data_IF_366485640254
#
_entry.id   IF_366485640254
#
_cell.length_a   1.000
_cell.length_b   1.000
_cell.length_c   1.000
_cell.angle_alpha   90.00
_cell.angle_beta   90.00
_cell.angle_gamma   90.00
#
_symmetry.space_group_name_H-M   'P 1'
#
loop_
_entity.id
_entity.type
_entity.pdbx_description
1 polymer ?
#
# COMPACT_ATOMS: atom_id res chain seq x y z
N UNK A 1 22.78 -38.33 5.12
CA UNK A 1 24.17 -38.28 4.90
C UNK A 1 24.52 -38.24 3.12
N UNK A 2 24.68 -37.51 2.60
CA UNK A 2 25.24 -37.16 1.60
C UNK A 2 26.78 -36.83 1.81
N UNK A 3 27.60 -37.88 1.17
CA UNK A 3 29.40 -37.30 1.33
C UNK A 3 29.68 -35.85 0.38
N UNK A 4 30.09 -34.80 1.26
CA UNK A 4 30.84 -33.75 0.59
C UNK A 4 32.11 -34.77 0.53
N UNK A 5 32.19 -34.85 -0.79
CA UNK A 5 33.42 -34.86 -1.57
C UNK A 5 33.53 -34.56 -3.04
N UNK A 6 33.91 -33.48 -3.46
CA UNK A 6 34.57 -33.30 -5.04
C UNK A 6 33.83 -32.17 -5.99
N UNK A 7 33.17 -31.27 -5.58
CA UNK A 7 32.88 -29.93 -6.33
C UNK A 7 34.37 -29.47 -7.07
N UNK A 8 34.42 -30.21 -7.95
CA UNK A 8 36.12 -29.65 -8.74
C UNK A 8 35.91 -28.31 -9.50
N UNK A 9 37.16 -27.93 -9.49
CA UNK A 9 36.86 -26.14 -10.02
C UNK A 9 36.54 -26.15 -11.66
N UNK A 10 35.61 -27.02 -12.75
CA UNK A 10 35.51 -27.23 -13.90
C UNK A 10 33.98 -26.92 -13.20
N UNK A 11 33.42 -27.74 -12.74
CA UNK A 11 32.29 -27.29 -11.77
C UNK A 11 31.96 -26.20 -11.02
N UNK A 12 32.64 -25.32 -10.32
CA UNK A 12 32.63 -24.28 -10.21
C UNK A 12 32.78 -23.14 -11.37
N UNK A 13 33.24 -23.25 -12.66
CA UNK A 13 33.43 -22.33 -13.60
C UNK A 13 32.18 -22.80 -14.52
N UNK A 14 31.57 -24.36 -14.31
CA UNK A 14 30.61 -24.64 -15.23
C UNK A 14 29.08 -23.13 -14.51
N UNK A 15 29.21 -23.49 -13.17
CA UNK A 15 28.41 -22.53 -11.98
C UNK A 15 28.46 -21.06 -12.64
N UNK A 16 29.43 -21.21 -12.70
CA UNK A 16 30.12 -19.47 -12.83
C UNK A 16 29.12 -18.90 -14.21
N UNK A 17 29.96 -19.45 -15.21
CA UNK A 17 29.44 -19.88 -16.57
C UNK A 17 28.06 -19.72 -16.92
N UNK A 18 26.91 -20.38 -16.05
CA UNK A 18 25.38 -20.48 -15.73
C UNK A 18 24.98 -19.15 -15.29
N UNK A 19 25.77 -19.02 -14.12
CA UNK A 19 25.53 -17.70 -13.64
C UNK A 19 25.00 -16.60 -14.30
N UNK A 20 26.79 -16.61 -15.31
CA UNK A 20 26.79 -15.34 -15.89
C UNK A 20 25.78 -15.50 -16.83
N UNK A 21 25.46 -15.96 -17.52
CA UNK A 21 24.39 -16.21 -18.79
C UNK A 21 22.71 -15.44 -18.37
N UNK A 22 22.84 -16.13 -17.06
CA UNK A 22 21.38 -15.60 -16.13
C UNK A 22 21.40 -14.06 -15.71
N UNK A 23 22.53 -13.24 -15.83
CA UNK A 23 22.87 -12.21 -15.27
C UNK A 23 23.27 -11.04 -16.33
N UNK A 24 23.38 -11.28 -17.77
CA UNK A 24 23.99 -10.40 -18.71
C UNK A 24 22.98 -8.99 -18.94
N UNK A 25 22.14 -9.10 -18.10
CA UNK A 25 20.85 -7.62 -18.42
C UNK A 25 20.70 -6.61 -16.75
N UNK A 26 21.05 -7.74 -15.69
CA UNK A 26 21.74 -6.61 -14.46
C UNK A 26 22.88 -6.06 -14.77
N UNK A 27 22.66 -4.72 -14.63
CA UNK A 27 23.78 -3.43 -14.25
C UNK A 27 24.28 -4.00 -12.90
N UNK A 28 25.29 -4.48 -12.80
CA UNK A 28 26.17 -4.31 -11.89
C UNK A 28 26.08 -2.91 -10.48
N UNK A 29 25.27 -3.19 -10.00
CA UNK A 29 25.02 -1.64 -9.29
C UNK A 29 26.22 -2.33 -7.97
N UNK A 30 27.26 -1.16 -8.38
CA UNK A 30 28.57 -1.56 -7.27
C UNK A 30 27.74 -0.69 -6.07
N UNK A 31 27.66 -1.32 -4.99
CA UNK A 31 27.03 -0.49 -4.03
C UNK A 31 28.17 -0.12 -3.22
N UNK A 32 28.68 1.11 -2.77
CA UNK A 32 29.66 1.75 -2.64
C UNK A 32 28.76 2.13 -1.09
N UNK A 33 28.83 1.10 -0.17
CA UNK A 33 28.50 1.86 1.04
C UNK A 33 29.02 2.84 2.10
N UNK A 34 28.42 3.83 1.54
CA UNK A 34 28.16 5.16 2.02
C UNK A 34 27.22 5.10 2.96
N UNK A 35 26.61 5.53 4.21
CA UNK A 35 25.47 6.44 4.83
C UNK A 35 24.75 7.05 3.47
N UNK A 36 24.20 5.53 3.14
CA UNK A 36 22.66 5.68 2.23
C UNK A 36 21.12 6.09 3.17
N UNK A 37 21.10 7.26 2.94
CA UNK A 37 19.43 6.96 3.40
C UNK A 37 18.46 6.23 2.76
N UNK A 38 18.23 5.50 3.72
CA UNK A 38 16.63 4.94 3.51
C UNK A 38 15.50 5.26 2.03
N UNK A 39 15.70 4.68 0.68
CA UNK A 39 15.08 5.10 -0.32
C UNK A 39 13.88 4.61 -0.18
N UNK A 40 12.22 5.15 -0.64
CA UNK A 40 11.47 4.11 -0.62
C UNK A 40 10.77 4.08 -2.19
N UNK A 41 11.61 4.91 -3.18
CA UNK A 41 11.54 4.93 -4.62
C UNK A 41 12.87 3.89 -4.99
N UNK A 42 13.89 3.57 -4.17
CA UNK A 42 15.07 2.75 -4.92
C UNK A 42 14.33 1.45 -4.31
N UNK A 43 13.80 1.53 -3.58
CA UNK A 43 13.01 -0.26 -2.95
C UNK A 43 12.14 -0.41 -4.11
N UNK A 44 10.82 0.87 -3.83
CA UNK A 44 10.11 0.61 -4.93
C UNK A 44 10.47 0.07 -6.18
N UNK A 45 11.53 0.86 -6.48
CA UNK A 45 11.57 0.20 -7.92
C UNK A 45 11.99 -1.31 -8.14
N UNK A 46 12.80 -2.07 -7.34
CA UNK A 46 13.24 -3.20 -6.84
C UNK A 46 12.38 -4.06 -7.42
N UNK A 47 11.37 -3.99 -6.49
CA UNK A 47 9.68 -4.53 -6.46
C UNK A 47 8.97 -4.16 -8.03
N UNK A 48 9.31 -3.00 -8.49
CA UNK A 48 8.64 -2.66 -10.05
C UNK A 48 9.36 -3.85 -11.05
N UNK A 49 10.65 -3.87 -10.94
CA UNK A 49 11.78 -4.21 -11.87
C UNK A 49 11.01 -5.65 -11.80
N UNK A 50 11.17 -6.50 -10.68
CA UNK A 50 10.62 -7.53 -10.56
C UNK A 50 9.06 -7.72 -11.02
N UNK A 51 8.13 -6.99 -11.04
CA UNK A 51 6.90 -6.83 -11.59
C UNK A 51 6.76 -7.55 -12.82
N UNK A 52 7.45 -6.74 -13.59
CA UNK A 52 7.97 -6.29 -15.08
C UNK A 52 8.57 -8.07 -15.21
N UNK A 53 9.38 -8.13 -14.52
CA UNK A 53 9.72 -9.82 -14.91
C UNK A 53 8.92 -10.70 -14.79
N UNK A 54 7.73 -10.57 -14.10
CA UNK A 54 6.79 -11.97 -14.29
C UNK A 54 5.71 -11.37 -14.41
N UNK A 55 5.40 -10.31 -15.11
CA UNK A 55 4.41 -9.47 -15.57
C UNK A 55 3.22 -10.81 -16.54
N UNK A 56 3.83 -12.19 -16.83
CA UNK A 56 2.66 -12.90 -16.98
C UNK A 56 1.85 -13.72 -15.72
N UNK A 57 2.91 -14.04 -15.15
CA UNK A 57 2.86 -14.78 -13.68
C UNK A 57 1.61 -13.82 -13.31
N UNK A 58 2.15 -12.81 -13.38
CA UNK A 58 1.07 -11.79 -12.26
C UNK A 58 -0.17 -11.41 -12.85
N UNK A 59 -0.37 -11.44 -14.48
CA UNK A 59 -1.52 -11.07 -15.65
C UNK A 59 -1.30 -9.53 -15.16
N UNK A 60 0.13 -9.19 -15.35
CA UNK A 60 -0.18 -7.95 -15.64
C UNK A 60 0.28 -7.48 -16.58
N UNK A 61 0.52 -6.39 -17.03
CA UNK A 61 1.21 -5.54 -18.30
C UNK A 61 1.65 -4.22 -18.21
N UNK A 62 3.68 -4.59 -18.48
CA UNK A 62 3.83 -2.96 -18.72
C UNK A 62 4.03 -2.63 -20.31
N UNK A 63 4.14 -0.97 -20.29
CA UNK A 63 4.11 -0.23 -21.52
C UNK A 63 5.27 0.47 -21.42
N UNK A 64 6.69 0.30 -22.09
CA UNK A 64 6.98 2.18 -22.20
C UNK A 64 6.69 2.79 -23.04
N UNK A 65 6.15 4.26 -23.12
CA UNK A 65 5.64 5.25 -23.31
C UNK A 65 6.91 5.99 -24.78
N UNK A 66 6.51 6.82 -25.54
CA UNK A 66 7.62 7.47 -26.60
C UNK A 66 8.71 8.03 -25.36
N UNK A 67 8.07 8.74 -24.79
CA UNK A 67 8.92 9.76 -23.63
C UNK A 67 9.85 8.58 -22.46
N UNK A 68 9.91 7.31 -22.92
CA UNK A 68 10.61 6.72 -21.54
C UNK A 68 10.01 6.13 -20.61
N UNK A 69 8.98 6.91 -20.10
CA UNK A 69 8.45 5.94 -19.00
C UNK A 69 7.74 5.26 -19.37
N UNK A 70 7.68 4.45 -17.95
CA UNK A 70 7.05 3.11 -18.09
C UNK A 70 5.66 2.98 -17.29
N UNK A 71 4.53 2.65 -17.78
CA UNK A 71 3.59 2.16 -17.38
C UNK A 71 2.89 0.36 -16.77
N UNK A 72 2.70 0.23 -15.86
CA UNK A 72 2.42 -1.15 -15.68
C UNK A 72 0.64 -1.12 -15.29
N UNK A 73 0.34 -1.86 -15.87
CA UNK A 73 -1.16 -2.02 -15.77
C UNK A 73 -1.75 -3.22 -15.27
N UNK A 74 -1.88 -2.83 -13.92
CA UNK A 74 -2.76 -3.73 -12.79
C UNK A 74 -3.74 -4.15 -12.80
N UNK A 75 -4.74 -4.01 -13.75
CA UNK A 75 -6.15 -4.08 -13.86
C UNK A 75 -6.80 -3.43 -14.57
N UNK A 76 -6.36 -2.21 -15.03
CA UNK A 76 -7.51 -1.95 -15.77
C UNK A 76 -7.77 -2.11 -17.56
N UNK A 77 -6.97 -2.56 -17.96
CA UNK A 77 -6.94 -3.56 -19.09
C UNK A 77 -6.45 -5.27 -19.22
N UNK A 78 -6.14 -5.36 -18.27
CA UNK A 78 -5.63 -6.70 -17.33
C UNK A 78 -6.23 -7.43 -16.05
N UNK A 79 -6.72 -8.64 -15.95
CA UNK A 79 -7.48 -9.00 -14.72
C UNK A 79 -6.43 -8.62 -13.53
N UNK A 80 -4.86 -8.45 -13.26
CA UNK A 80 -4.00 -8.50 -12.01
C UNK A 80 -4.05 -9.72 -11.72
N UNK A 81 -3.89 -10.18 -10.41
CA UNK A 81 -3.58 -11.57 -9.68
C UNK A 81 -3.76 -10.81 -8.22
N UNK A 82 -3.92 -11.64 -7.34
CA UNK A 82 -3.48 -11.09 -6.01
C UNK A 82 -2.17 -11.36 -5.58
N UNK A 83 -1.15 -11.86 -6.20
CA UNK A 83 0.61 -11.99 -5.99
C UNK A 83 0.63 -10.28 -6.38
N UNK A 84 0.25 -9.76 -7.73
CA UNK A 84 0.29 -8.40 -8.30
C UNK A 84 -0.07 -7.24 -7.53
N UNK A 85 -1.26 -7.72 -6.57
CA UNK A 85 -2.21 -7.05 -5.15
C UNK A 85 -1.37 -6.75 -4.13
N UNK A 86 -0.77 -7.94 -4.01
CA UNK A 86 0.70 -7.56 -2.91
C UNK A 86 1.68 -6.90 -3.03
N UNK A 87 2.19 -7.05 -4.17
CA UNK A 87 3.52 -6.36 -4.68
C UNK A 87 3.29 -5.15 -5.20
N UNK A 88 1.87 -4.41 -5.55
CA UNK A 88 1.06 -3.21 -5.27
C UNK A 88 1.42 -2.45 -4.43
N UNK A 89 1.06 -3.16 -3.01
CA UNK A 89 0.79 -2.41 -1.71
C UNK A 89 2.12 -2.71 -0.97
N UNK A 90 2.93 -3.10 -1.65
CA UNK A 90 4.74 -3.14 -0.73
C UNK A 90 5.10 -2.06 -1.49
N UNK A 91 4.72 -2.07 -2.79
CA UNK A 91 5.36 -0.31 -3.81
C UNK A 91 4.60 1.03 -2.85
N UNK A 92 3.40 0.25 -2.95
CA UNK A 92 2.85 1.64 -2.10
C UNK A 92 2.86 2.11 -0.74
N UNK A 93 3.70 1.32 -0.26
CA UNK A 93 4.43 1.02 1.45
C UNK A 93 6.30 1.82 1.12
N UNK A 94 6.48 1.69 -0.21
CA UNK A 94 8.09 2.10 -0.36
C UNK A 94 8.80 1.38 -0.25
N UNK A 95 8.29 -0.63 -0.48
CA UNK A 95 8.76 -1.54 0.18
C UNK A 95 9.64 -1.46 1.57
N UNK A 96 9.03 -0.85 2.23
CA UNK A 96 9.79 -0.74 3.85
C UNK A 96 8.23 -1.28 4.43
N UNK A 97 7.20 -2.02 3.83
CA UNK A 97 6.25 -3.31 4.20
C UNK A 97 6.32 -4.88 3.53
N UNK A 98 5.97 -5.85 4.32
CA UNK A 98 5.86 -6.96 3.89
C UNK A 98 4.10 -7.16 3.85
N UNK A 99 3.32 -7.90 2.82
CA UNK A 99 2.23 -8.10 2.63
C UNK A 99 2.20 -9.68 2.23
N UNK A 100 0.68 -9.97 3.17
CA UNK A 100 0.30 -11.87 2.78
C UNK A 100 -0.87 -12.07 2.73
N UNK A 101 -1.24 -12.89 2.15
CA UNK A 101 -2.64 -13.51 2.34
C UNK A 101 -2.93 -14.88 2.92
N UNK A 102 -3.82 -14.58 3.83
CA UNK A 102 -4.84 -16.15 4.55
C UNK A 102 -6.12 -16.15 4.42
N UNK A 103 -6.68 -17.19 4.66
CA UNK A 103 -7.83 -17.61 4.60
C UNK A 103 -8.49 -17.74 6.39
N UNK A 104 -9.49 -16.87 6.52
CA UNK A 104 -9.63 -16.22 7.72
C UNK A 104 -11.70 -16.56 7.79
N UNK A 105 -12.07 -16.92 9.26
CA UNK A 105 -13.39 -17.00 8.74
C UNK A 105 -13.84 -15.22 9.60
N UNK A 106 -15.08 -14.79 9.03
CA UNK A 106 -16.15 -13.64 9.71
C UNK A 106 -17.18 -14.34 9.60
N UNK A 107 -17.51 -14.60 11.36
CA UNK A 107 -18.46 -15.70 11.38
C UNK A 107 -18.06 -17.10 10.85
N UNK A 108 -19.15 -17.63 10.15
CA UNK A 108 -18.93 -19.17 9.38
C UNK A 108 -18.46 -18.87 8.04
N UNK A 109 -17.91 -17.80 7.34
CA UNK A 109 -18.17 -17.45 6.25
C UNK A 109 -16.28 -17.64 6.02
N UNK A 110 -15.45 -18.48 5.05
CA UNK A 110 -14.29 -18.32 4.78
C UNK A 110 -14.03 -16.97 3.93
N UNK A 111 -13.44 -16.08 4.31
CA UNK A 111 -12.84 -14.77 3.58
C UNK A 111 -10.95 -14.75 3.33
N UNK A 112 -10.60 -14.25 1.87
CA UNK A 112 -9.46 -13.94 1.91
C UNK A 112 -8.96 -12.90 2.90
N UNK A 113 -8.20 -12.05 3.68
CA UNK A 113 -7.63 -11.67 4.88
C UNK A 113 -5.96 -11.35 4.10
N UNK A 114 -6.19 -10.13 3.47
CA UNK A 114 -4.69 -9.17 3.91
C UNK A 114 -4.07 -9.30 5.26
N UNK A 115 -2.58 -9.75 5.15
CA UNK A 115 -1.95 -9.16 6.52
C UNK A 115 -0.97 -8.40 6.18
N UNK A 116 -0.55 -7.23 7.32
CA UNK A 116 0.10 -5.95 6.67
C UNK A 116 1.53 -5.98 7.89
N UNK A 117 2.72 -6.01 7.53
CA UNK A 117 4.11 -5.34 8.91
C UNK A 117 4.61 -4.63 8.25
N UNK A 118 4.99 -3.68 9.29
CA UNK A 118 6.41 -2.80 8.74
C UNK A 118 6.52 -2.17 10.04
N UNK A 119 8.19 -2.39 9.87
CA UNK A 119 9.01 -1.91 10.72
C UNK A 119 9.47 -0.54 10.75
N UNK A 120 8.98 0.32 10.00
CA UNK A 120 9.00 1.83 9.49
C UNK A 120 7.79 2.79 9.35
N UNK A 121 6.97 2.43 10.51
CA UNK A 121 5.54 3.02 10.41
C UNK A 121 5.44 4.52 9.50
N UNK A 122 6.35 5.17 10.15
CA UNK A 122 5.86 6.79 9.83
C UNK A 122 6.31 6.70 8.54
N UNK A 123 7.23 6.23 7.97
CA UNK A 123 7.74 6.94 6.33
C UNK A 123 6.48 5.65 5.53
N UNK A 124 7.23 4.33 5.94
CA UNK A 124 6.10 3.55 4.78
C UNK A 124 4.21 3.79 4.85
N UNK A 125 3.49 4.03 6.09
CA UNK A 125 2.47 4.39 5.94
C UNK A 125 2.52 6.06 5.31
N UNK A 126 2.99 6.80 5.94
CA UNK A 126 2.11 8.66 6.05
C UNK A 126 3.28 9.00 4.73
N UNK A 127 4.60 8.78 4.71
CA UNK A 127 5.53 8.83 3.48
C UNK A 127 5.36 8.29 2.43
N UNK A 128 4.98 7.16 2.30
CA UNK A 128 4.80 6.53 0.84
C UNK A 128 3.26 6.11 0.84
N UNK A 129 2.62 5.11 1.41
CA UNK A 129 1.25 4.40 1.28
C UNK A 129 0.43 5.47 1.51
N UNK A 130 0.24 6.68 2.26
CA UNK A 130 -0.83 7.28 1.85
C UNK A 130 -1.92 7.84 0.93
N UNK A 131 -2.49 7.79 0.54
CA UNK A 131 -3.32 8.53 -0.90
C UNK A 131 -3.08 9.80 -0.80
N UNK A 132 -2.46 10.71 -0.84
CA UNK A 132 -2.12 11.79 -0.54
C UNK A 132 -1.92 13.05 -1.67
N UNK A 133 -1.55 12.30 -3.41
CA UNK A 133 -1.29 13.22 -4.31
C UNK A 133 -2.45 13.03 -5.58
N UNK A 134 -3.43 14.28 -5.50
CA UNK A 134 -4.16 14.31 -6.40
C UNK A 134 -3.50 14.40 -7.88
N UNK A 135 -3.82 13.64 -8.81
CA UNK A 135 -3.18 13.65 -10.02
C UNK A 135 -4.26 14.34 -11.06
N UNK A 136 -4.00 15.34 -11.72
CA UNK A 136 -5.28 15.64 -12.77
C UNK A 136 -4.26 16.62 -13.88
N UNK A 137 -4.53 15.95 -14.96
CA UNK A 137 -3.40 16.66 -16.19
C UNK A 137 -4.80 16.84 -17.62
N UNK A 138 -5.10 17.32 -18.24
CA UNK A 138 -6.30 17.42 -19.05
C UNK A 138 -7.51 16.62 -18.59
N UNK A 139 -7.69 15.67 -19.25
CA UNK A 139 -9.11 14.97 -18.45
C UNK A 139 -8.47 13.88 -17.67
N UNK A 140 -7.27 13.37 -17.54
CA UNK A 140 -7.02 12.54 -16.57
C UNK A 140 -7.25 12.83 -15.26
N UNK A 141 -7.25 11.79 -14.34
CA UNK A 141 -7.74 11.66 -12.70
C UNK A 141 -6.96 10.65 -12.39
N UNK A 142 -6.64 10.57 -11.10
CA UNK A 142 -5.78 9.60 -10.31
C UNK A 142 -5.66 10.17 -9.18
N UNK A 143 -5.85 9.41 -7.97
CA UNK A 143 -5.26 9.07 -6.34
C UNK A 143 -3.80 8.56 -6.53
N UNK A 144 -2.82 9.47 -6.30
CA UNK A 144 -1.54 8.84 -6.15
C UNK A 144 -0.78 9.07 -5.11
N UNK A 145 -0.57 7.73 -4.74
CA UNK A 145 0.40 7.19 -3.58
C UNK A 145 1.40 6.11 -3.54
N UNK A 146 2.50 5.59 -3.12
CA UNK A 146 3.98 5.53 -2.89
C UNK A 146 4.69 6.26 -3.36
N UNK A 147 6.23 5.85 -3.59
CA UNK A 147 7.32 6.11 -3.14
C UNK A 147 7.62 7.27 -3.88
N UNK A 148 6.98 8.07 -5.22
CA UNK A 148 7.13 9.42 -5.30
C UNK A 148 6.73 10.64 -4.52
N UNK A 149 5.79 10.09 -3.87
CA UNK A 149 5.06 11.24 -3.20
C UNK A 149 6.42 11.87 -1.85
N UNK A 150 7.52 10.97 -1.71
CA UNK A 150 8.30 11.32 -0.52
C UNK A 150 9.57 12.55 -1.85
N UNK A 151 9.42 12.43 -2.86
CA UNK A 151 10.20 13.26 -3.86
C UNK A 151 9.45 14.44 -4.18
N UNK A 152 8.33 14.64 -4.53
CA UNK A 152 7.24 15.52 -4.45
C UNK A 152 6.64 16.30 -3.63
N UNK A 153 6.93 15.70 -1.74
CA UNK A 153 6.77 16.18 -1.23
C UNK A 153 4.94 16.45 -1.29
N UNK A 154 4.65 15.72 -1.18
CA UNK A 154 2.91 15.55 -1.38
C UNK A 154 2.20 14.85 -0.66
N UNK A 155 1.39 15.56 0.24
CA UNK A 155 1.49 16.90 0.66
C UNK A 155 2.29 17.31 1.70
N UNK A 156 2.90 18.38 1.46
CA UNK A 156 4.09 18.61 2.23
C UNK A 156 4.34 18.85 3.49
N UNK A 157 2.97 19.31 4.14
CA UNK A 157 3.01 18.97 5.89
C UNK A 157 3.04 17.66 6.24
N UNK A 158 2.54 16.86 5.84
CA UNK A 158 2.80 15.50 6.23
C UNK A 158 4.54 14.95 6.21
N UNK A 159 5.28 15.46 5.27
CA UNK A 159 7.07 15.13 5.19
C UNK A 159 7.21 15.84 6.06
N UNK A 160 7.10 16.84 6.37
CA UNK A 160 7.20 17.97 7.61
C UNK A 160 7.41 17.23 8.88
N UNK A 161 6.23 16.92 9.00
CA UNK A 161 6.27 15.85 10.44
C UNK A 161 6.73 14.67 10.94
N UNK A 162 6.78 13.65 9.42
CA UNK A 162 7.69 12.67 10.21
C UNK A 162 9.08 12.79 9.29
N UNK A 163 9.36 14.09 9.13
CA UNK A 163 11.14 14.47 8.62
C UNK A 163 11.45 13.33 7.89
N UNK A 164 11.10 13.41 6.96
CA UNK A 164 11.28 12.62 5.94
C UNK A 164 11.45 12.73 4.42
N UNK A 165 12.26 12.90 3.43
CA UNK A 165 12.18 13.14 2.04
C UNK A 165 13.03 12.41 1.70
N UNK A 166 12.78 12.00 0.58
CA UNK A 166 13.75 10.79 -0.47
C UNK A 166 14.69 11.84 -1.29
N UNK A 167 15.63 10.64 -1.53
CA UNK A 167 16.23 10.94 -2.41
C UNK A 167 16.71 9.96 -3.21
N UNK A 168 16.54 9.98 -4.75
CA UNK A 168 16.32 9.17 -5.74
C UNK A 168 16.28 9.63 -7.39
N UNK A 169 16.88 9.15 -8.37
CA UNK A 169 16.95 9.61 -9.51
C UNK A 169 15.48 8.82 -10.19
N UNK A 170 14.72 7.90 -9.55
CA UNK A 170 13.65 7.34 -10.00
C UNK A 170 12.52 7.54 -9.14
N UNK A 171 11.40 8.23 -9.99
CA UNK A 171 10.12 8.28 -9.02
C UNK A 171 9.36 7.05 -9.74
N UNK A 172 8.82 5.90 -8.47
CA UNK A 172 7.75 4.84 -8.34
C UNK A 172 6.27 5.79 -7.75
N UNK A 173 5.48 5.30 -8.56
CA UNK A 173 3.83 5.85 -8.36
C UNK A 173 3.27 4.90 -8.52
N UNK A 174 2.06 4.95 -7.34
CA UNK A 174 1.17 3.59 -7.66
C UNK A 174 -0.15 4.66 -8.11
N UNK A 175 -1.23 4.39 -8.76
CA UNK A 175 -2.44 5.14 -9.16
C UNK A 175 -3.65 4.58 -9.38
N UNK A 176 -4.67 4.94 -8.66
CA UNK A 176 -5.95 4.29 -8.26
C UNK A 176 -6.69 5.31 -9.60
N UNK A 177 -6.84 4.70 -10.50
CA UNK A 177 -7.93 5.26 -12.20
C UNK A 177 -7.98 3.94 -12.56
N UNK A 178 -9.27 3.84 -13.44
CA UNK A 178 -9.60 3.35 -15.07
C UNK A 178 -9.26 3.67 -16.10
N UNK A 179 -7.84 4.12 -16.15
CA UNK A 179 -7.28 4.77 -17.05
C UNK A 179 -5.75 4.66 -17.07
N UNK A 180 -5.11 4.57 -17.99
CA UNK A 180 -3.66 4.52 -17.97
C UNK A 180 -3.20 5.98 -18.12
N UNK A 181 -1.92 6.15 -17.62
CA UNK A 181 -1.36 7.88 -17.93
C UNK A 181 -0.75 7.93 -19.57
N UNK A 182 -0.91 8.86 -20.01
CA UNK A 182 -0.48 9.30 -21.32
C UNK A 182 0.92 10.27 -21.14
N UNK A 183 2.00 10.36 -22.18
CA UNK A 183 2.96 10.89 -21.92
C UNK A 183 3.55 12.54 -21.09
N UNK A 184 1.76 13.12 -21.31
CA UNK A 184 1.57 14.06 -20.49
C UNK A 184 1.45 14.21 -19.00
N UNK A 185 1.21 13.16 -18.79
CA UNK A 185 0.67 13.00 -17.17
C UNK A 185 1.79 12.61 -16.53
N UNK A 186 2.49 10.89 -17.47
CA UNK A 186 3.47 11.29 -16.64
C UNK A 186 4.79 12.29 -16.52
N UNK A 187 5.06 12.80 -17.65
CA UNK A 187 5.87 13.97 -17.88
C UNK A 187 5.56 14.92 -16.46
N UNK A 188 4.22 15.16 -16.02
CA UNK A 188 4.03 16.23 -14.95
C UNK A 188 4.36 15.23 -13.64
N UNK A 189 4.21 13.89 -13.35
CA UNK A 189 5.06 13.35 -12.45
C UNK A 189 6.15 13.56 -12.10
N UNK A 190 6.93 13.64 -13.30
CA UNK A 190 8.23 13.51 -13.22
C UNK A 190 9.04 14.97 -12.82
N UNK A 191 8.25 15.85 -13.77
CA UNK A 191 8.72 17.27 -12.99
C UNK A 191 8.53 17.89 -11.80
N UNK A 192 7.16 17.22 -10.73
CA UNK A 192 6.67 17.14 -9.92
C UNK A 192 7.90 16.86 -8.76
N UNK A 193 8.20 15.23 -9.01
CA UNK A 193 9.75 14.83 -8.60
C UNK A 193 11.23 15.26 -8.42
N UNK A 194 11.16 15.95 -9.90
CA UNK A 194 12.40 16.59 -10.23
C UNK A 194 12.82 15.41 -11.16
N UNK A 195 12.73 13.75 -11.66
CA UNK A 195 13.59 13.23 -11.88
C UNK A 195 13.42 13.53 -13.61
N UNK A 196 14.35 12.71 -14.51
CA UNK A 196 14.01 12.32 -15.90
C UNK A 196 13.03 10.94 -16.13
N UNK A 197 12.14 12.29 -16.80
CA UNK A 197 10.81 11.22 -17.59
C UNK A 197 10.95 10.10 -17.44
N UNK A 198 11.80 8.95 -18.16
CA UNK A 198 12.47 7.80 -18.37
C UNK A 198 12.71 7.37 -17.38
N UNK A 199 12.99 7.46 -16.35
CA UNK A 199 13.22 6.81 -15.16
C UNK A 199 12.05 7.05 -13.87
N UNK A 200 10.45 7.37 -14.38
CA UNK A 200 9.37 7.39 -13.73
C UNK A 200 8.61 6.02 -14.26
N UNK A 201 8.32 5.34 -12.68
CA UNK A 201 7.25 4.29 -13.56
C UNK A 201 5.99 4.53 -12.66
N UNK A 202 4.73 4.27 -13.45
CA UNK A 202 3.46 4.34 -13.02
C UNK A 202 2.88 2.83 -12.87
N UNK A 203 2.17 2.54 -11.31
CA UNK A 203 1.82 1.26 -11.73
C UNK A 203 0.09 1.70 -11.50
N UNK A 204 -0.64 1.23 -11.93
CA UNK A 204 -2.38 1.86 -12.54
C UNK A 204 -3.21 0.12 -11.41
N UNK A 205 -4.16 0.45 -10.97
CA UNK A 205 -5.34 -0.25 -10.21
C UNK A 205 -6.44 0.59 -10.28
N UNK A 206 -7.51 0.27 -11.28
CA UNK A 206 -9.03 0.92 -10.31
C UNK A 206 -9.20 0.33 -8.95
N UNK A 207 -10.04 0.72 -8.89
CA UNK A 207 -10.74 0.04 -6.95
C UNK A 207 -11.21 -1.22 -7.53
N UNK A 208 -12.28 -1.27 -8.38
CA UNK A 208 -12.84 -2.35 -9.08
C UNK A 208 -11.87 -3.47 -9.91
N UNK A 209 -10.99 -4.14 -9.09
CA UNK A 209 -10.13 -4.69 -9.54
C UNK A 209 -10.01 -5.62 -8.13
N UNK A 210 -9.34 -6.47 -8.90
CA UNK A 210 -8.28 -7.58 -8.01
C UNK A 210 -6.96 -7.15 -6.93
N UNK A 211 -6.44 -6.47 -7.97
CA UNK A 211 -5.22 -5.45 -7.40
C UNK A 211 -5.81 -4.28 -6.56
N UNK A 212 -6.49 -3.47 -7.17
CA UNK A 212 -7.68 -2.56 -6.20
C UNK A 212 -8.00 -2.66 -4.96
N UNK A 213 -8.98 -4.18 -4.52
CA UNK A 213 -9.04 -4.40 -3.39
C UNK A 213 -7.94 -5.22 -2.40
N UNK A 214 -7.11 -5.53 -3.06
CA UNK A 214 -6.14 -5.95 -2.18
C UNK A 214 -5.25 -5.19 -1.60
N UNK A 215 -4.95 -4.01 -2.97
CA UNK A 215 -4.27 -2.52 -1.76
C UNK A 215 -5.07 -1.55 -0.75
N UNK A 216 -6.25 -1.45 -1.47
CA UNK A 216 -6.47 -0.54 -0.64
C UNK A 216 -7.28 -1.31 0.61
N UNK A 217 -7.46 -2.67 1.03
CA UNK A 217 -7.84 -3.18 1.72
C UNK A 217 -6.31 -3.59 3.04
N UNK A 218 -5.15 -3.77 2.45
CA UNK A 218 -4.24 -3.45 2.38
C UNK A 218 -3.72 -1.86 3.55
N UNK A 219 -4.68 -1.00 3.44
CA UNK A 219 -4.10 0.23 4.23
C UNK A 219 -4.67 0.18 5.60
N UNK A 220 -4.91 -1.33 5.87
CA UNK A 220 -5.52 -1.13 7.51
C UNK A 220 -4.49 -0.39 8.84
N UNK A 221 -3.12 -0.73 8.68
CA UNK A 221 -2.26 -0.27 9.41
C UNK A 221 -2.03 1.67 8.81
N UNK A 222 -2.17 1.81 7.85
CA UNK A 222 -1.83 3.32 7.21
C UNK A 222 -3.10 3.71 7.69
N UNK A 223 -4.30 3.71 7.72
CA UNK A 223 -5.32 4.03 8.25
C UNK A 223 -5.39 4.37 9.73
N UNK A 224 -4.75 3.73 10.36
CA UNK A 224 -4.38 3.64 11.94
C UNK A 224 -3.27 4.78 12.59
N UNK A 225 -2.18 4.49 11.38
CA UNK A 225 -0.96 5.44 11.40
C UNK A 225 -1.15 7.23 11.24
N UNK A 226 -2.44 6.69 10.12
CA UNK A 226 -2.91 8.41 9.82
C UNK A 226 -3.98 8.82 10.72
N UNK A 227 -4.90 8.19 11.40
CA UNK A 227 -5.53 8.62 12.12
C UNK A 227 -4.85 9.38 13.69
N UNK A 228 -4.01 8.30 13.88
CA UNK A 228 -2.87 8.76 15.36
C UNK A 228 -2.47 9.98 15.03
N UNK A 229 -1.73 10.16 13.66
CA UNK A 229 -1.15 11.41 12.50
C UNK A 229 -2.44 12.71 13.55
N UNK A 230 -3.67 12.57 12.86
CA UNK A 230 -4.93 13.95 12.72
C UNK A 230 -5.00 14.24 14.19
N UNK A 231 -5.22 12.72 14.91
CA UNK A 231 -5.21 13.02 16.40
C UNK A 231 -3.85 13.80 17.09
N UNK A 232 -2.95 13.73 16.34
CA UNK A 232 -1.71 14.79 16.87
C UNK A 232 -0.41 14.41 17.82
N UNK A 233 -0.58 12.99 17.71
CA UNK A 233 0.46 11.86 17.97
C UNK A 233 1.80 11.80 17.33
N UNK A 234 2.84 11.92 17.66
CA UNK A 234 3.92 12.12 17.20
C UNK A 234 4.37 10.94 16.91
N UNK A 235 3.54 10.13 15.16
CA UNK A 235 3.68 8.87 14.59
C UNK A 235 5.27 8.60 14.50
N UNK A 236 6.38 9.45 14.72
CA UNK A 236 7.73 9.32 14.47
C UNK A 236 7.95 7.68 16.06
N UNK A 237 7.12 8.02 16.89
CA UNK A 237 7.22 6.98 18.25
C UNK A 237 7.32 5.93 17.71
N UNK A 238 5.71 5.30 16.69
CA UNK A 238 5.94 4.20 16.29
C UNK A 238 6.83 3.22 15.82
N UNK A 239 7.09 2.28 16.51
CA UNK A 239 8.34 1.32 16.11
C UNK A 239 8.14 0.52 15.45
N UNK A 240 6.96 0.02 15.18
CA UNK A 240 6.88 -1.37 13.99
C UNK A 240 5.09 -1.27 14.46
N UNK A 241 4.60 -1.52 13.48
CA UNK A 241 2.84 -2.14 13.22
C UNK A 241 2.75 -3.35 12.68
N UNK A 242 1.83 -4.09 12.61
CA UNK A 242 1.26 -5.13 11.75
C UNK A 242 -0.66 -5.25 11.75
N UNK A 243 -1.11 -5.56 10.83
CA UNK A 243 -2.52 -5.72 11.03
C UNK A 243 -3.02 -6.37 9.79
N UNK A 244 -4.48 -6.54 9.81
CA UNK A 244 -5.26 -7.53 8.69
C UNK A 244 -6.56 -6.71 8.55
N UNK A 245 -6.96 -7.25 7.60
CA UNK A 245 -8.30 -6.66 7.06
C UNK A 245 -8.91 -7.74 5.81
N UNK A 246 -9.99 -7.84 5.83
CA UNK A 246 -10.33 -8.54 4.63
C UNK A 246 -10.22 -8.52 3.71
N UNK A 247 -10.26 -8.93 2.52
CA UNK A 247 -9.92 -8.50 1.15
C UNK A 247 -11.46 -8.33 0.72
N UNK A 248 -11.56 -7.51 0.37
CA UNK A 248 -13.18 -6.84 -0.30
C UNK A 248 -13.14 -7.70 -2.01
N UNK A 249 -14.82 -8.52 -1.94
CA UNK A 249 -14.93 -9.03 -3.35
C UNK A 249 -15.08 -7.97 -4.45
N UNK A 250 -14.24 -8.43 -6.02
CA UNK A 250 -14.16 -7.22 -6.90
C UNK A 250 -16.02 -7.41 -7.12
N UNK A 251 -16.36 -6.09 -7.31
CA UNK A 251 -17.64 -5.53 -8.00
C UNK A 251 -16.98 -4.54 -9.02
N UNK A 252 -18.29 -4.91 -10.12
CA UNK A 252 -18.10 -4.27 -11.03
C UNK A 252 -18.73 -2.53 -11.23
N UNK A 253 -18.61 -1.84 -10.26
CA UNK A 253 -19.14 -0.74 -10.31
C UNK A 253 -17.76 -0.02 -9.06
N UNK A 254 -17.24 0.89 -9.39
CA UNK A 254 -15.81 1.41 -8.52
C UNK A 254 -16.91 2.38 -7.53
N UNK A 255 -17.96 3.04 -7.28
CA UNK A 255 -18.59 3.43 -6.13
C UNK A 255 -18.20 2.81 -5.05
N UNK A 256 -18.93 1.32 -5.34
CA UNK A 256 -19.58 0.13 -4.62
C UNK A 256 -18.16 -0.94 -4.12
N UNK A 257 -17.06 -0.94 -5.09
CA UNK A 257 -16.09 -1.08 -4.94
C UNK A 257 -15.12 -0.56 -3.73
N UNK A 258 -15.20 0.84 -3.93
CA UNK A 258 -14.93 1.88 -2.84
C UNK A 258 -15.45 1.68 -1.57
N UNK A 259 -16.72 1.27 -1.20
CA UNK A 259 -17.42 1.16 -0.38
C UNK A 259 -17.68 -0.24 0.30
N UNK A 260 -16.70 -1.00 -0.40
CA UNK A 260 -16.72 -2.59 0.46
C UNK A 260 -15.14 -2.50 0.47
N UNK A 261 -14.47 -2.09 0.19
CA UNK A 261 -12.82 -1.74 0.29
C UNK A 261 -12.67 -1.07 1.37
N UNK A 262 -13.68 0.18 1.50
CA UNK A 262 -13.25 0.85 2.81
C UNK A 262 -14.08 0.16 3.91
N UNK A 263 -14.73 -0.73 3.82
CA UNK A 263 -15.41 -1.17 4.85
C UNK A 263 -14.60 -2.74 5.93
N UNK A 264 -13.97 -3.22 4.68
CA UNK A 264 -13.00 -3.98 5.02
C UNK A 264 -11.97 -3.40 5.97
N UNK A 265 -11.53 -2.32 6.19
CA UNK A 265 -11.12 -1.54 7.25
C UNK A 265 -11.93 -0.98 8.01
N UNK A 266 -13.00 -0.10 8.09
CA UNK A 266 -13.76 0.28 8.71
C UNK A 266 -14.02 -0.51 10.03
N UNK A 267 -14.71 -1.58 9.31
CA UNK A 267 -15.33 -2.68 10.08
C UNK A 267 -14.71 -4.05 10.43
N UNK A 268 -13.28 -4.37 9.68
CA UNK A 268 -13.17 -5.48 10.00
C UNK A 268 -11.65 -5.18 10.21
N UNK A 269 -10.98 -4.16 10.14
CA UNK A 269 -9.58 -4.53 9.98
C UNK A 269 -8.89 -3.92 11.47
N UNK A 270 -8.31 -4.53 11.96
CA UNK A 270 -7.31 -4.62 13.34
C UNK A 270 -6.20 -4.45 13.34
N UNK A 271 -5.10 -3.68 14.09
CA UNK A 271 -3.94 -3.27 13.83
C UNK A 271 -3.36 -3.47 15.40
N UNK A 272 -1.98 -4.08 15.18
CA UNK A 272 -1.00 -4.16 16.62
C UNK A 272 -0.23 -3.14 16.50
N UNK A 273 -0.02 -2.17 17.28
CA UNK A 273 1.23 -1.63 17.41
C UNK A 273 2.11 -1.38 18.27
N UNK A 274 3.49 -1.13 18.37
CA UNK A 274 4.82 -1.45 19.10
C UNK A 274 4.86 0.44 19.46
N UNK A 275 5.12 1.41 20.44
CA UNK A 275 5.08 2.59 20.36
C UNK A 275 5.96 3.09 21.61
N UNK A 276 6.54 4.48 21.38
CA UNK A 276 7.06 4.85 22.49
C UNK A 276 6.31 6.17 23.46
N UNK A 277 6.07 6.69 24.04
CA UNK A 277 4.54 7.39 24.56
C UNK A 277 3.68 7.72 24.28
N UNK A 278 2.97 6.15 24.74
CA UNK A 278 1.63 6.37 24.69
C UNK A 278 0.73 6.66 25.47
N UNK A 279 -0.52 7.28 24.92
CA UNK A 279 -1.03 8.39 25.06
C UNK A 279 -2.91 7.35 24.93
N UNK A 280 -3.32 7.23 26.61
CA UNK A 280 -4.59 6.73 26.30
C UNK A 280 -6.08 7.12 25.96
N UNK A 281 -5.77 8.89 26.44
CA UNK A 281 -6.53 9.03 25.55
C UNK A 281 -7.21 9.41 24.35
N UNK A 282 -5.56 9.67 23.26
CA UNK A 282 -5.55 9.55 21.95
C UNK A 282 -5.76 8.21 21.52
N UNK A 283 -5.41 7.14 21.64
CA UNK A 283 -5.28 5.30 21.27
C UNK A 283 -7.13 5.33 21.47
N UNK A 284 -7.85 5.51 22.78
CA UNK A 284 -9.72 5.76 22.60
C UNK A 284 -9.79 6.07 21.59
N UNK A 285 -9.81 7.68 20.66
CA UNK A 285 -10.29 8.04 19.60
C UNK A 285 -9.81 7.53 17.80
N UNK A 286 -8.89 6.36 17.93
CA UNK A 286 -8.47 5.77 17.06
C UNK A 286 -9.85 5.13 16.03
N UNK A 287 -10.42 3.70 16.71
CA UNK A 287 -11.27 3.49 16.22
C UNK A 287 -12.01 4.19 15.55
N UNK A 288 -12.86 3.16 14.61
CA UNK A 288 -13.95 3.86 13.41
C UNK A 288 -15.32 4.00 14.03
N UNK A 289 -15.46 3.31 15.09
CA UNK A 289 -16.78 3.25 15.92
C UNK A 289 -16.75 4.61 16.60
N UNK A 290 -15.55 5.28 16.85
CA UNK A 290 -15.64 6.74 17.18
C UNK A 290 -16.65 8.13 16.51
N UNK A 291 -16.59 7.40 15.37
CA UNK A 291 -17.20 8.62 14.37
C UNK A 291 -18.52 8.04 14.22
N UNK A 292 -19.10 9.84 14.16
CA UNK A 292 -20.87 9.52 14.17
C UNK A 292 -21.55 8.83 13.20
N UNK A 293 -20.72 8.75 12.05
CA UNK A 293 -21.19 7.87 10.56
C UNK A 293 -21.11 6.50 10.75
N UNK A 294 -20.64 5.86 12.09
CA UNK A 294 -20.45 4.30 12.12
C UNK A 294 -21.61 3.42 12.20
N UNK A 295 -21.64 2.39 12.03
CA UNK A 295 -22.96 1.54 11.95
C UNK A 295 -23.45 1.04 10.76
N UNK A 296 -23.30 1.45 9.13
CA UNK A 296 -23.87 1.09 8.48
C UNK A 296 -22.60 0.93 7.09
N UNK A 297 -22.84 0.27 6.09
CA UNK A 297 -21.78 0.37 4.84
C UNK A 297 -21.58 1.32 4.45
N UNK A 298 -20.26 1.84 4.28
CA UNK A 298 -19.76 3.56 3.88
C UNK A 298 -20.36 3.34 2.37
N UNK A 299 -20.69 2.76 1.35
CA UNK A 299 -21.18 2.90 0.42
C UNK A 299 -22.62 3.85 0.62
N UNK A 300 -23.41 3.05 1.90
CA UNK A 300 -24.91 3.85 2.29
C UNK A 300 -24.63 5.19 2.65
N UNK A 301 -23.68 5.48 3.80
CA UNK A 301 -23.66 6.57 4.24
C UNK A 301 -22.56 7.77 3.04
N UNK A 302 -21.93 7.12 1.97
CA UNK A 302 -21.73 8.22 0.98
C UNK A 302 -22.89 8.94 0.02
N UNK A 303 -23.47 7.18 -0.50
CA UNK A 303 -24.90 7.80 -0.60
C UNK A 303 -25.53 9.04 -0.16
N UNK A 304 -25.86 8.92 1.18
CA UNK A 304 -26.59 9.49 1.72
C UNK A 304 -25.80 11.41 2.18
N UNK A 305 -24.91 11.02 2.03
CA UNK A 305 -23.94 12.34 1.80
C UNK A 305 -23.92 13.37 0.50
N UNK A 306 -24.61 12.73 -0.30
CA UNK A 306 -24.69 13.07 -1.98
C UNK A 306 -23.64 12.86 -2.50
N UNK A 307 -22.85 11.58 -1.93
CA UNK A 307 -21.51 11.40 -2.62
C UNK A 307 -20.69 12.52 -2.92
N UNK A 308 -20.13 13.36 -1.17
CA UNK A 308 -19.67 14.07 -1.20
C UNK A 308 -19.05 14.15 0.63
N UNK A 309 -17.50 13.84 0.09
CA UNK A 309 -16.50 13.01 1.07
C UNK A 309 -16.57 14.58 2.17
N UNK A 310 -16.37 15.38 1.92
CA UNK A 310 -16.23 16.62 3.10
C UNK A 310 -18.08 16.46 4.14
N UNK A 311 -19.04 15.96 3.46
CA UNK A 311 -20.07 16.03 4.32
C UNK A 311 -20.02 14.75 5.43
N UNK A 312 -19.29 13.77 5.19
CA UNK A 312 -18.83 12.45 5.94
C UNK A 312 -17.54 13.31 7.35
N UNK A 313 -18.18 12.12 8.81
CA UNK A 313 -17.03 12.68 9.59
C UNK A 313 -15.51 11.18 9.32
N UNK A 314 -14.50 12.08 8.97
CA UNK A 314 -13.22 11.92 8.83
C UNK A 314 -13.23 10.68 9.92
N UNK A 315 -13.75 10.89 10.80
CA UNK A 315 -13.27 9.72 11.81
C UNK A 315 -13.87 8.33 11.39
N UNK A 316 -14.47 8.35 10.75
CA UNK A 316 -14.79 6.87 9.84
C UNK A 316 -14.01 5.96 9.56
N UNK A 317 -12.40 6.59 8.83
CA UNK A 317 -11.47 6.02 8.01
C UNK A 317 -10.37 6.07 8.87
N UNK A 318 -10.93 4.72 9.61
CA UNK A 318 -9.48 3.92 11.35
C UNK A 318 -9.68 2.78 11.20
N UNK A 319 -9.28 2.05 11.23
CA UNK A 319 -9.54 0.19 11.66
C UNK A 319 -10.71 0.13 12.78
N UNK A 320 -11.22 -0.83 12.67
CA UNK A 320 -12.15 -0.94 13.67
C UNK A 320 -11.74 -1.13 15.20
N UNK A 321 -10.70 -1.63 15.14
CA UNK A 321 -9.95 -2.26 16.66
C UNK A 321 -8.01 -2.05 16.44
N UNK A 322 -7.76 -1.24 17.39
CA UNK A 322 -5.92 -1.09 17.90
C UNK A 322 -5.60 -2.21 19.11
N UNK A 323 -4.74 -3.06 19.15
CA UNK A 323 -4.27 -3.51 20.19
C UNK A 323 -2.78 -2.08 20.29
N UNK A 324 -2.03 -1.81 21.45
CA UNK A 324 -1.08 -1.41 21.59
C UNK A 324 -0.08 -1.91 22.40
N UNK A 325 1.10 -1.99 22.63
CA UNK A 325 2.58 -2.27 23.41
C UNK A 325 3.33 -1.57 23.56
N UNK A 326 3.12 -0.53 24.21
CA UNK A 326 3.62 0.55 25.07
C UNK A 326 5.17 0.10 25.70
N UNK A 327 5.90 0.32 25.32
CA UNK A 327 7.44 -0.09 25.03
C UNK A 327 8.13 0.37 26.47
N UNK A 328 7.43 1.65 27.12
CA UNK A 328 8.25 2.66 28.01
C UNK A 328 7.32 1.94 29.34
N UNK A 329 6.47 1.34 29.66
CA UNK A 329 5.79 1.12 30.48
C UNK A 329 5.49 -0.52 30.51
N UNK A 330 5.98 -1.26 29.34
CA UNK A 330 5.44 -2.62 28.87
C UNK A 330 4.32 -3.14 28.82
N UNK A 331 3.08 -2.55 29.27
CA UNK A 331 2.01 -2.69 29.07
C UNK A 331 1.60 -2.83 27.37
N UNK A 332 0.47 -3.66 27.36
CA UNK A 332 -0.61 -4.01 26.58
C UNK A 332 -1.97 -3.10 26.45
N UNK A 333 -2.08 -2.46 25.55
CA UNK A 333 -3.76 -1.71 26.09
C UNK A 333 -4.50 -2.66 24.27
N UNK A 334 -5.53 -2.15 24.76
CA UNK A 334 -6.76 -2.50 23.51
C UNK A 334 -8.22 -1.74 23.58
N UNK A 335 -8.42 -1.00 21.96
CA UNK A 335 -9.75 -0.46 21.91
C UNK A 335 -10.14 -1.01 20.73
N UNK A 336 -11.68 -0.72 20.34
CA UNK A 336 -12.44 -1.00 19.45
C UNK A 336 -13.19 -2.55 19.79
N UNK A 337 -13.85 -2.84 18.27
CA UNK A 337 -14.23 -4.29 17.99
C UNK A 337 -14.51 -4.01 16.40
N UNK A 338 -14.19 -5.35 15.87
CA UNK A 338 -15.18 -5.86 14.89
C UNK A 338 -16.76 -5.95 14.62
N UNK A 339 -16.59 -5.71 13.93
CA UNK A 339 -18.33 -5.98 13.23
C UNK A 339 -18.85 -6.91 11.76
N UNK A 340 -19.02 -7.62 11.81
CA UNK A 340 -18.77 -9.13 11.21
C UNK A 340 -20.42 -8.78 10.29
N UNK A 341 -21.67 -7.87 11.18
CA UNK A 341 -22.36 -8.01 10.89
C UNK A 341 -22.79 -6.71 8.89
N UNK A 342 -22.59 -5.76 9.70
CA UNK A 342 -22.02 -4.63 8.84
C UNK A 342 -21.16 -5.33 7.34
N UNK A 343 -19.69 -5.54 7.82
CA UNK A 343 -19.02 -6.74 7.09
C UNK A 343 -19.50 -7.08 5.48
N UNK A 344 -20.55 -8.09 6.65
CA UNK A 344 -20.93 -9.21 5.46
C UNK A 344 -22.23 -8.36 4.72
N UNK A 345 -22.95 -7.36 5.19
CA UNK A 345 -23.69 -6.52 4.46
C UNK A 345 -22.98 -6.20 3.21
N UNK A 346 -22.28 -5.56 3.71
CA UNK A 346 -21.09 -4.54 2.93
C UNK A 346 -21.05 -5.38 1.75
N UNK A 347 -20.41 -6.72 1.76
CA UNK A 347 -20.23 -7.69 0.73
C UNK A 347 -21.10 -8.40 -0.04
N UNK A 348 -21.85 -8.35 0.23
CA UNK A 348 -23.37 -8.85 0.17
C UNK A 348 -23.53 -9.95 0.03
N UNK A 349 -22.77 -10.58 1.16
CA UNK A 349 -23.39 -12.26 1.98
C UNK A 349 -24.42 -12.36 2.03
N UNK A 350 -25.18 -12.96 1.49
CA UNK A 350 -26.75 -13.33 2.40
C UNK A 350 -26.06 -14.87 2.84
N UNK A 351 -26.68 -15.49 3.60
CA UNK A 351 -26.82 -17.05 4.14
C UNK A 351 -27.37 -17.95 2.80
N UNK A 352 -26.69 -18.60 2.53
CA UNK A 352 -27.64 -19.49 1.12
C UNK A 352 -28.37 -20.21 2.22
#
# INVERSE_FOLDING_TARGET
MIPYSSITMHDLEIISKTLYSYHTHKKLRIIIKGDRMLSVNEKGLEIAEEMMDWAEELKIKDNKLDNGAIVIDCGVNVSGSYDAGLMFTDICMGGLGSTSITVRKVSDIPLAFIDVTTDHPAVSCLGAQKAGWQISVDKYFAMGSGPARALAMKPKHTFERIKYQDESEYAVIALESRSLPDEKVMQSIADECSVPVENTIALVAPTASIVGSVQVSGRVVETGIFKLNELGFDTTHIVCGTGTAPIAPVVKDDLKAMGSTNDSVIYYGSIVLTTRGFNEELFKKVPSATSSDYGKPFFKTFKDAGYDFYKIDANIFAPAEVTVNDLDTGKTYHTGHLNAEVILESYGISGI
#
